data_IF_134618800186
#
_entry.id   IF_134618800186
#
_cell.length_a   1.000
_cell.length_b   1.000
_cell.length_c   1.000
_cell.angle_alpha   90.00
_cell.angle_beta   90.00
_cell.angle_gamma   90.00
#
_symmetry.space_group_name_H-M   'P 1'
#
loop_
_entity.id
_entity.type
_entity.pdbx_description
1 polymer ?
#
# COMPACT_ATOMS: atom_id res chain seq x y z
N UNK A 1 5.36 -12.22 0.75
CA UNK A 1 5.26 -11.28 -0.07
C UNK A 1 6.01 -11.66 -1.77
N UNK A 2 4.85 -11.63 -2.42
CA UNK A 2 5.57 -11.49 -3.63
C UNK A 2 6.03 -10.58 -4.10
N UNK A 3 7.73 -10.51 -4.26
CA UNK A 3 8.51 -9.74 -4.65
C UNK A 3 7.68 -9.08 -5.54
N UNK A 4 7.39 -7.72 -5.71
CA UNK A 4 7.02 -7.31 -7.33
C UNK A 4 8.25 -7.02 -7.50
N UNK A 5 9.01 -7.97 -8.00
CA UNK A 5 9.78 -7.50 -9.13
C UNK A 5 10.17 -5.85 -9.48
N UNK A 6 10.88 -5.40 -9.33
CA UNK A 6 10.78 -3.86 -9.67
C UNK A 6 10.83 -3.95 -10.97
N UNK A 7 9.69 -2.40 -11.54
CA UNK A 7 9.26 -2.77 -12.96
C UNK A 7 10.32 -2.90 -13.52
N UNK A 8 10.90 -3.83 -14.29
CA UNK A 8 11.59 -4.06 -15.42
C UNK A 8 10.91 -3.19 -15.93
N UNK A 9 11.31 -1.85 -16.24
CA UNK A 9 11.89 -1.17 -17.46
C UNK A 9 11.07 -1.76 -18.38
N UNK A 10 9.86 -1.14 -18.87
CA UNK A 10 8.90 -1.67 -20.32
C UNK A 10 10.06 -1.83 -21.47
N UNK A 11 11.47 -2.25 -21.55
CA UNK A 11 12.32 -2.27 -22.25
C UNK A 11 11.68 -2.54 -23.89
N UNK A 12 11.12 -1.78 -24.10
CA UNK A 12 11.27 -1.80 -26.13
C UNK A 12 11.72 -1.82 -26.54
N UNK A 13 12.78 -3.23 -26.85
CA UNK A 13 14.22 -3.34 -27.10
C UNK A 13 14.48 -2.89 -28.65
N UNK A 14 13.30 -2.31 -29.61
CA UNK A 14 14.27 -2.27 -30.87
C UNK A 14 14.42 -0.43 -30.56
N UNK A 15 14.33 0.25 -29.74
CA UNK A 15 14.85 2.00 -30.10
C UNK A 15 15.18 2.33 -28.71
N UNK A 16 15.94 1.59 -27.68
CA UNK A 16 16.16 2.44 -26.74
C UNK A 16 16.93 3.72 -27.41
N UNK A 17 16.60 5.10 -27.91
CA UNK A 17 17.01 6.27 -27.34
C UNK A 17 16.78 6.76 -26.36
N UNK A 18 16.06 6.95 -25.23
CA UNK A 18 15.33 7.50 -23.96
C UNK A 18 14.96 6.21 -23.29
N UNK A 19 15.34 6.46 -21.87
CA UNK A 19 15.22 5.87 -20.80
C UNK A 19 15.10 6.76 -19.33
N UNK A 20 14.89 5.80 -18.19
CA UNK A 20 15.18 6.62 -16.74
C UNK A 20 16.15 5.27 -16.69
N UNK A 21 16.68 6.04 -15.23
CA UNK A 21 17.55 5.31 -14.28
C UNK A 21 17.49 4.97 -12.95
N UNK A 22 17.81 4.54 -12.09
CA UNK A 22 17.78 4.64 -10.65
C UNK A 22 19.15 6.02 -10.05
N UNK A 23 18.90 6.61 -9.37
CA UNK A 23 20.36 6.90 -8.17
C UNK A 23 21.77 5.65 -8.56
N UNK A 24 22.90 6.10 -8.29
CA UNK A 24 23.60 5.25 -8.30
C UNK A 24 23.85 4.28 -7.52
N UNK A 25 22.75 4.65 -5.84
CA UNK A 25 22.93 4.19 -4.56
C UNK A 25 21.92 3.57 -4.22
N UNK A 26 21.33 3.43 -5.44
CA UNK A 26 19.48 2.89 -5.49
C UNK A 26 19.58 1.86 -6.65
N UNK A 27 18.56 0.97 -6.05
CA UNK A 27 17.37 0.50 -7.66
C UNK A 27 16.09 0.30 -7.33
N UNK A 28 15.78 1.66 -6.54
CA UNK A 28 14.50 2.21 -6.96
C UNK A 28 14.59 4.09 -6.85
N UNK A 29 13.55 4.51 -7.29
CA UNK A 29 12.97 5.82 -7.36
C UNK A 29 12.64 6.54 -5.69
N UNK A 30 12.37 6.05 -5.01
CA UNK A 30 11.65 6.15 -3.54
C UNK A 30 13.17 6.55 -2.78
N UNK A 31 13.34 7.54 -2.20
CA UNK A 31 14.59 7.77 -1.45
C UNK A 31 13.97 8.35 -0.17
N UNK A 32 14.27 8.27 1.15
CA UNK A 32 13.56 8.26 2.36
C UNK A 32 12.23 7.64 2.73
N UNK A 33 11.77 8.16 3.78
CA UNK A 33 10.73 7.23 4.31
C UNK A 33 9.64 8.04 4.72
N UNK A 34 8.84 8.27 3.74
CA UNK A 34 7.44 8.89 3.30
C UNK A 34 6.38 8.82 4.60
N UNK A 35 6.28 9.68 5.26
CA UNK A 35 5.20 9.71 6.53
C UNK A 35 6.00 9.53 7.80
N UNK A 36 7.14 9.55 7.80
CA UNK A 36 8.52 9.49 8.76
C UNK A 36 9.34 10.70 8.42
N UNK A 37 10.05 10.60 6.97
CA UNK A 37 11.48 11.59 6.81
C UNK A 37 10.97 12.46 5.58
N UNK A 38 11.28 13.20 5.39
CA UNK A 38 11.27 13.86 3.66
C UNK A 38 11.95 12.55 2.87
N UNK A 39 10.74 12.67 2.00
CA UNK A 39 10.96 11.37 1.01
C UNK A 39 10.80 12.23 -0.83
N UNK A 40 11.65 11.58 -1.40
CA UNK A 40 12.05 12.26 -2.73
C UNK A 40 12.24 10.99 -3.93
N UNK A 41 11.35 10.89 -4.98
CA UNK A 41 11.64 10.94 -6.37
C UNK A 41 12.64 11.02 -6.83
N UNK A 42 13.80 10.06 -7.40
CA UNK A 42 15.65 10.60 -7.39
C UNK A 42 15.59 9.47 -9.27
N UNK A 43 15.95 10.18 -10.11
CA UNK A 43 16.80 9.93 -11.08
C UNK A 43 17.25 9.89 -12.29
N UNK A 44 17.78 9.46 -13.01
CA UNK A 44 18.18 9.79 -14.61
C UNK A 44 17.35 9.96 -15.34
N UNK A 45 17.50 10.80 -16.46
CA UNK A 45 16.74 10.55 -18.09
C UNK A 45 18.01 10.77 -18.79
N UNK A 46 18.34 9.64 -19.68
CA UNK A 46 19.44 9.25 -20.23
C UNK A 46 18.97 8.83 -21.53
N UNK A 47 19.58 9.95 -22.60
CA UNK A 47 19.20 10.43 -23.88
C UNK A 47 20.85 9.73 -24.59
N UNK A 48 20.24 8.50 -25.28
CA UNK A 48 21.33 8.36 -26.32
C UNK A 48 21.15 8.24 -28.22
N UNK A 49 21.00 8.96 -28.99
CA UNK A 49 20.87 9.43 -30.32
C UNK A 49 22.02 8.82 -30.88
N UNK A 50 22.25 8.18 -32.29
CA UNK A 50 22.95 8.26 -33.71
C UNK A 50 23.63 9.61 -33.79
N UNK A 51 25.03 9.55 -34.04
CA UNK A 51 25.47 10.92 -34.76
C UNK A 51 24.56 11.29 -35.76
N UNK A 52 24.57 10.27 -36.99
CA UNK A 52 23.61 10.43 -38.06
C UNK A 52 22.32 11.08 -37.86
N UNK A 53 21.55 10.63 -36.69
CA UNK A 53 20.14 10.84 -36.36
C UNK A 53 20.10 11.70 -35.12
N UNK A 54 20.61 12.52 -34.85
CA UNK A 54 20.93 13.74 -33.77
C UNK A 54 19.38 13.65 -33.33
N UNK A 55 18.77 13.97 -32.12
CA UNK A 55 17.84 14.87 -31.56
C UNK A 55 17.51 16.04 -31.44
N UNK A 56 16.65 16.51 -32.43
CA UNK A 56 16.70 17.85 -32.51
C UNK A 56 15.36 18.65 -31.35
N UNK A 57 16.28 19.27 -30.17
CA UNK A 57 15.12 19.49 -29.25
C UNK A 57 15.22 20.65 -29.12
N UNK A 58 14.25 21.22 -28.36
CA UNK A 58 13.95 23.00 -27.91
C UNK A 58 13.64 22.73 -26.08
N UNK A 59 13.50 21.27 -25.61
CA UNK A 59 12.64 21.71 -23.82
C UNK A 59 12.88 20.28 -24.06
N UNK A 60 13.53 20.02 -22.77
CA UNK A 60 13.47 17.89 -22.14
C UNK A 60 12.40 18.70 -20.54
N UNK A 61 11.37 18.04 -20.47
CA UNK A 61 11.07 18.04 -19.03
C UNK A 61 10.52 17.21 -18.62
N UNK A 62 11.00 16.43 -17.10
CA UNK A 62 9.85 15.64 -16.36
C UNK A 62 9.32 16.04 -15.54
N UNK A 63 8.13 15.05 -15.42
CA UNK A 63 7.10 15.11 -14.75
C UNK A 63 6.81 14.08 -13.66
N UNK A 64 6.55 14.12 -12.20
CA UNK A 64 6.08 13.29 -11.24
C UNK A 64 4.66 13.33 -11.22
N UNK A 65 4.09 12.24 -12.20
CA UNK A 65 2.49 12.25 -11.65
C UNK A 65 1.69 11.01 -10.92
N UNK A 66 0.22 11.57 -9.90
CA UNK A 66 0.11 10.15 -9.21
C UNK A 66 -1.59 10.10 -9.56
N UNK A 67 -1.68 9.22 -9.64
CA UNK A 67 -3.05 8.91 -10.17
C UNK A 67 -3.91 8.24 -9.31
N UNK A 68 -5.24 8.66 -8.62
CA UNK A 68 -6.25 7.46 -8.05
C UNK A 68 -6.89 6.69 -8.83
N UNK A 69 -7.24 6.02 -9.48
CA UNK A 69 -8.52 4.98 -10.20
C UNK A 69 -9.08 4.66 -9.38
N UNK A 70 -10.64 4.53 -9.53
CA UNK A 70 -11.77 3.73 -9.31
C UNK A 70 -12.68 3.11 -10.51
N UNK A 71 -12.83 1.75 -10.80
CA UNK A 71 -13.92 1.63 -11.65
C UNK A 71 -14.49 0.70 -10.79
N UNK A 72 -16.01 1.02 -11.25
CA UNK A 72 -17.45 0.01 -10.38
C UNK A 72 -18.23 -0.40 -11.27
N UNK A 73 -18.21 -1.36 -11.03
CA UNK A 73 -19.59 -2.33 -11.95
C UNK A 73 -18.84 -2.49 -13.77
N UNK A 74 -17.65 -3.05 -13.69
CA UNK A 74 -17.18 -3.71 -14.47
C UNK A 74 -16.96 -1.87 -15.74
N UNK A 75 -16.26 -0.96 -14.97
CA UNK A 75 -15.96 0.12 -15.26
C UNK A 75 -17.08 0.95 -16.13
N UNK A 76 -18.20 0.52 -15.75
CA UNK A 76 -19.75 1.21 -16.42
C UNK A 76 -19.31 3.04 -15.45
N UNK A 77 -18.78 2.79 -14.78
CA UNK A 77 -18.58 3.65 -13.14
C UNK A 77 -16.91 4.29 -13.22
N UNK A 78 -16.16 5.30 -13.59
CA UNK A 78 -15.10 4.96 -13.31
C UNK A 78 -14.98 6.66 -12.52
N UNK A 79 -13.81 6.54 -11.62
CA UNK A 79 -13.28 7.78 -11.32
C UNK A 79 -11.66 8.06 -11.41
N UNK A 80 -11.66 9.12 -12.23
CA UNK A 80 -10.06 9.27 -12.28
C UNK A 80 -9.62 10.54 -11.38
N UNK A 81 -8.64 10.53 -10.97
CA UNK A 81 -7.92 11.65 -10.08
C UNK A 81 -6.49 11.90 -10.08
N UNK A 82 -5.68 13.14 -10.68
CA UNK A 82 -4.53 13.05 -10.07
C UNK A 82 -4.49 13.90 -9.41
N UNK A 83 -3.44 12.77 -8.09
CA UNK A 83 -3.48 13.03 -6.71
C UNK A 83 -2.00 14.15 -6.56
N UNK A 84 -0.85 13.63 -7.80
CA UNK A 84 -0.13 14.49 -7.78
C UNK A 84 0.54 14.79 -9.28
N UNK A 85 1.14 15.98 -9.33
CA UNK A 85 1.61 16.30 -10.63
C UNK A 85 2.14 17.51 -10.41
N UNK A 86 4.28 17.31 -10.57
CA UNK A 86 4.80 17.97 -10.38
C UNK A 86 5.93 17.91 -12.19
N UNK A 87 6.48 19.35 -11.95
CA UNK A 87 7.36 19.14 -13.22
C UNK A 87 8.44 19.75 -13.36
N UNK A 88 9.64 19.57 -13.63
CA UNK A 88 10.83 19.60 -13.41
C UNK A 88 11.25 20.15 -15.03
N UNK A 89 11.70 20.94 -15.39
CA UNK A 89 12.28 21.75 -16.54
C UNK A 89 13.84 21.38 -16.57
N UNK A 90 13.80 20.43 -17.36
CA UNK A 90 16.09 19.74 -17.29
C UNK A 90 16.74 20.17 -18.21
N UNK A 91 15.82 20.92 -19.64
CA UNK A 91 16.78 21.90 -20.36
C UNK A 91 15.81 22.45 -21.00
N UNK A 92 16.83 23.48 -21.69
CA UNK A 92 15.99 24.45 -22.26
C UNK A 92 17.03 25.08 -23.37
N UNK A 93 16.75 25.13 -25.03
CA UNK A 93 17.87 25.70 -25.84
C UNK A 93 17.56 27.13 -25.44
N UNK A 94 18.94 27.60 -25.42
CA UNK A 94 19.10 29.19 -25.37
C UNK A 94 19.22 29.96 -27.48
N UNK A 95 18.83 29.04 -27.91
CA UNK A 95 19.14 29.70 -29.25
C UNK A 95 17.99 30.78 -29.69
N UNK A 96 18.03 31.64 -29.88
CA UNK A 96 16.97 32.77 -30.10
C UNK A 96 16.23 32.89 -31.42
N UNK A 97 16.90 32.47 -32.46
CA UNK A 97 16.65 32.34 -33.95
C UNK A 97 15.86 31.64 -34.61
N UNK A 98 14.96 31.83 -35.52
CA UNK A 98 14.03 31.24 -36.12
C UNK A 98 13.71 29.70 -35.72
N UNK A 99 14.78 28.77 -35.80
CA UNK A 99 15.25 27.30 -35.68
C UNK A 99 15.70 27.21 -34.17
N UNK A 100 15.05 27.45 -32.93
CA UNK A 100 15.38 27.13 -31.68
C UNK A 100 15.49 25.50 -31.30
N UNK A 101 15.97 24.59 -32.13
CA UNK A 101 16.25 23.00 -31.79
C UNK A 101 17.82 22.90 -31.92
N UNK A 102 18.37 22.62 -30.77
CA UNK A 102 19.50 21.92 -30.67
C UNK A 102 19.69 20.68 -31.14
N UNK A 103 20.54 19.69 -31.95
CA UNK A 103 21.50 18.86 -31.59
C UNK A 103 22.07 17.95 -30.35
N UNK A 104 21.08 17.01 -29.95
CA UNK A 104 21.44 16.72 -28.68
C UNK A 104 21.81 14.93 -29.08
N UNK A 105 22.80 14.42 -28.89
CA UNK A 105 23.14 12.64 -29.29
C UNK A 105 23.47 12.02 -28.35
N UNK A 106 23.91 12.67 -27.33
CA UNK A 106 23.95 12.06 -25.83
C UNK A 106 23.88 13.13 -24.78
N UNK A 107 23.00 12.64 -23.69
CA UNK A 107 22.56 13.22 -22.37
C UNK A 107 22.08 12.59 -21.28
N UNK A 108 22.36 12.85 -20.26
CA UNK A 108 22.12 12.73 -18.88
C UNK A 108 21.47 13.45 -17.91
N UNK A 109 20.78 13.67 -17.68
CA UNK A 109 19.98 14.77 -16.82
C UNK A 109 19.26 13.88 -15.57
N UNK A 110 19.93 14.34 -14.05
CA UNK A 110 19.63 14.43 -13.15
C UNK A 110 18.13 14.82 -12.78
N UNK A 111 17.14 14.31 -11.97
CA UNK A 111 15.83 14.82 -11.30
C UNK A 111 15.48 14.33 -10.11
N UNK A 112 14.82 15.27 -9.39
CA UNK A 112 14.40 14.95 -7.85
C UNK A 112 13.36 15.53 -7.77
N UNK A 113 12.28 15.24 -7.28
CA UNK A 113 10.90 15.96 -6.99
C UNK A 113 10.50 15.25 -5.11
N UNK A 114 10.52 16.58 -4.42
CA UNK A 114 10.06 16.69 -3.24
C UNK A 114 8.61 15.29 -3.28
N UNK A 115 8.29 14.30 -1.96
CA UNK A 115 6.99 13.69 -2.04
C UNK A 115 6.42 14.62 -1.02
N UNK A 116 5.33 15.31 -1.59
CA UNK A 116 3.87 15.60 -0.17
C UNK A 116 4.27 14.85 1.16
N UNK A 117 3.88 15.55 2.14
CA UNK A 117 4.01 13.94 3.19
C UNK A 117 2.87 13.12 3.37
N UNK A 118 1.82 13.56 3.04
CA UNK A 118 0.17 12.70 2.95
C UNK A 118 0.02 12.20 1.96
N UNK A 119 0.60 12.13 0.50
CA UNK A 119 0.69 11.38 -0.11
C UNK A 119 0.49 9.47 0.48
N UNK A 120 -0.75 9.51 -0.60
CA UNK A 120 -0.67 7.75 -0.21
C UNK A 120 0.14 6.89 -0.84
N UNK A 121 0.24 5.49 -0.40
CA UNK A 121 1.81 4.83 -1.39
C UNK A 121 0.47 4.07 -2.30
N UNK A 122 1.43 3.07 -3.24
CA UNK A 122 1.05 2.75 -4.54
C UNK A 122 -0.30 1.67 -3.73
N UNK A 123 -0.93 1.35 -4.14
CA UNK A 123 -1.94 0.55 -4.51
C UNK A 123 -2.86 -0.29 -5.58
N UNK A 124 -2.89 -1.70 -5.81
CA UNK A 124 -3.22 -2.04 -7.04
C UNK A 124 -4.41 -3.22 -6.61
N UNK A 125 -5.85 -2.92 -6.49
CA UNK A 125 -6.53 -3.83 -5.78
C UNK A 125 -7.51 -4.22 -7.14
N UNK A 126 -7.47 -4.55 -8.31
CA UNK A 126 -7.81 -4.97 -8.77
C UNK A 126 -8.90 -3.89 -9.19
N UNK A 127 -10.24 -3.16 -8.57
CA UNK A 127 -11.39 -2.20 -8.85
C UNK A 127 -10.50 -0.71 -8.50
N UNK A 128 -9.32 -0.76 -7.54
CA UNK A 128 -8.93 0.31 -6.94
C UNK A 128 -7.92 0.53 -7.54
N UNK A 129 -6.95 1.89 -7.80
CA UNK A 129 -5.30 1.69 -7.81
C UNK A 129 -5.13 3.63 -7.44
N UNK A 130 -3.73 3.39 -6.93
CA UNK A 130 -3.32 4.59 -6.58
C UNK A 130 -2.26 4.09 -7.35
N UNK A 131 -1.32 4.77 -8.10
CA UNK A 131 -0.04 4.48 -8.90
C UNK A 131 0.51 5.98 -9.06
N UNK A 132 1.86 6.06 -9.51
CA UNK A 132 3.10 6.92 -10.09
C UNK A 132 3.66 6.72 -11.01
N UNK A 133 3.93 7.79 -11.71
CA UNK A 133 4.87 7.84 -13.01
C UNK A 133 5.58 8.98 -12.93
N UNK A 134 6.82 8.17 -13.16
CA UNK A 134 7.92 9.15 -13.88
C UNK A 134 7.62 9.51 -15.53
N UNK A 135 7.21 10.51 -16.25
CA UNK A 135 7.06 10.71 -17.41
C UNK A 135 8.18 12.18 -17.82
N UNK A 136 9.02 11.79 -19.03
CA UNK A 136 9.92 12.66 -19.95
C UNK A 136 8.95 12.93 -20.88
N UNK A 137 8.47 14.31 -21.04
CA UNK A 137 8.84 14.94 -22.46
C UNK A 137 9.39 15.84 -23.02
N UNK A 138 9.63 15.41 -24.40
CA UNK A 138 10.59 16.51 -25.23
C UNK A 138 9.56 16.78 -26.50
N UNK A 139 9.81 18.21 -26.54
CA UNK A 139 9.15 19.23 -27.01
C UNK A 139 10.51 19.14 -28.31
N UNK A 140 10.42 18.48 -29.45
CA UNK A 140 11.46 18.34 -30.80
C UNK A 140 10.65 18.88 -31.64
N UNK A 141 11.63 19.39 -32.84
CA UNK A 141 11.17 19.19 -34.41
C UNK A 141 10.62 18.69 -35.13
N UNK A 142 9.15 19.09 -35.42
CA UNK A 142 8.43 17.76 -36.15
C UNK A 142 8.95 17.54 -37.62
N UNK A 143 8.80 16.03 -37.81
CA UNK A 143 9.29 15.86 -39.13
C UNK A 143 8.24 15.22 -39.67
N UNK A 144 7.68 16.33 -40.61
CA UNK A 144 6.89 15.91 -41.52
C UNK A 144 6.73 14.95 -42.73
N UNK A 145 7.91 14.41 -43.25
CA UNK A 145 8.43 13.08 -44.10
C UNK A 145 8.02 12.10 -43.25
N UNK A 146 8.78 11.83 -42.09
CA UNK A 146 8.32 10.95 -40.96
C UNK A 146 7.35 10.68 -40.65
N UNK A 147 5.87 11.53 -40.65
CA UNK A 147 4.89 11.35 -39.37
C UNK A 147 5.33 11.36 -38.26
N UNK A 148 6.53 12.17 -37.82
CA UNK A 148 6.93 12.73 -36.38
C UNK A 148 6.41 13.93 -36.00
N UNK A 149 5.55 13.54 -34.94
CA UNK A 149 4.93 14.74 -34.04
C UNK A 149 5.92 15.38 -33.16
N UNK A 150 5.41 16.79 -33.01
CA UNK A 150 6.08 18.09 -32.48
C UNK A 150 6.81 17.23 -30.66
N UNK A 151 6.19 16.15 -30.47
CA UNK A 151 6.57 15.97 -29.08
C UNK A 151 6.70 14.51 -29.06
N UNK A 152 7.80 14.06 -27.93
CA UNK A 152 8.18 12.69 -27.65
C UNK A 152 8.18 12.38 -26.29
N UNK A 153 7.62 11.17 -26.05
CA UNK A 153 7.38 10.94 -24.53
C UNK A 153 7.94 9.48 -24.15
N UNK A 154 8.30 9.43 -22.97
CA UNK A 154 8.04 8.26 -22.05
C UNK A 154 7.80 7.75 -21.39
N UNK A 155 7.49 6.81 -20.29
CA UNK A 155 7.02 6.98 -19.43
C UNK A 155 7.72 5.81 -18.20
N UNK A 156 8.05 6.06 -17.10
CA UNK A 156 8.08 5.04 -16.10
C UNK A 156 7.38 4.83 -14.84
N UNK A 157 6.87 3.88 -14.13
CA UNK A 157 6.21 3.53 -13.49
C UNK A 157 7.03 3.77 -11.93
N UNK A 158 6.71 4.33 -10.76
CA UNK A 158 7.36 4.64 -9.86
C UNK A 158 6.57 3.76 -8.63
N UNK A 159 7.06 2.75 -7.68
CA UNK A 159 5.87 2.47 -7.11
C UNK A 159 6.65 3.08 -5.21
N UNK A 160 5.90 3.70 -4.52
CA UNK A 160 5.74 4.51 -3.63
C UNK A 160 4.96 3.67 -2.36
N UNK A 161 6.35 3.94 -1.45
CA UNK A 161 5.83 3.26 -0.06
C UNK A 161 5.57 4.13 0.96
N UNK A 162 4.40 4.05 1.56
CA UNK A 162 4.59 4.68 2.97
C UNK A 162 4.95 4.10 3.83
N UNK A 163 5.40 4.79 5.21
CA UNK A 163 5.97 4.46 6.17
C UNK A 163 5.41 4.70 7.49
N UNK A 164 5.09 4.27 8.44
CA UNK A 164 4.80 4.81 9.97
C UNK A 164 5.88 4.24 11.16
N UNK A 165 5.87 5.15 11.80
CA UNK A 165 6.85 5.21 13.47
C UNK A 165 6.62 4.11 13.54
N UNK A 166 7.45 2.95 14.37
CA UNK A 166 6.82 2.23 15.38
C UNK A 166 6.05 2.27 16.22
N UNK A 167 4.98 1.94 16.66
CA UNK A 167 3.63 2.12 17.30
C UNK A 167 4.45 2.10 18.99
N UNK A 168 4.77 3.25 19.46
CA UNK A 168 5.05 2.98 20.97
C UNK A 168 4.72 2.22 21.42
N UNK A 169 5.14 1.25 22.40
CA UNK A 169 4.54 0.06 23.39
C UNK A 169 4.03 1.23 24.22
N UNK A 170 2.60 1.15 24.21
CA UNK A 170 1.75 1.61 24.82
C UNK A 170 2.06 0.76 26.45
N UNK A 171 2.10 1.61 27.72
CA UNK A 171 2.29 0.33 28.75
C UNK A 171 0.96 -0.17 28.87
N UNK A 172 0.97 -1.14 28.65
CA UNK A 172 0.30 -2.52 28.44
C UNK A 172 -1.11 -2.37 28.38
N UNK A 173 -1.58 -1.58 27.37
CA UNK A 173 -2.99 -1.06 27.18
C UNK A 173 -3.80 -2.53 26.64
N UNK A 174 -4.19 -3.16 28.15
CA UNK A 174 -5.21 -4.36 28.04
C UNK A 174 -6.35 -3.72 26.52
N UNK A 175 -6.73 -4.15 25.62
CA UNK A 175 -7.61 -3.81 24.78
C UNK A 175 -8.69 -5.03 25.11
N UNK A 176 -9.50 -4.65 25.90
CA UNK A 176 -10.38 -4.99 26.54
C UNK A 176 -12.18 -5.17 25.88
N UNK A 177 -12.34 -6.16 25.69
CA UNK A 177 -13.31 -6.71 24.36
C UNK A 177 -14.61 -6.81 25.45
N UNK A 178 -15.16 -5.70 26.11
CA UNK A 178 -16.07 -5.93 27.01
C UNK A 178 -17.65 -6.15 26.36
N UNK A 179 -17.95 -7.37 26.77
CA UNK A 179 -19.85 -7.43 26.26
C UNK A 179 -20.31 -7.87 27.71
N UNK A 180 -21.18 -6.99 28.33
CA UNK A 180 -21.77 -6.23 29.39
C UNK A 180 -22.93 -7.38 29.85
N UNK A 181 -23.28 -8.24 28.68
CA UNK A 181 -24.22 -9.40 28.32
C UNK A 181 -23.19 -10.91 28.72
N UNK A 182 -22.20 -10.74 28.55
CA UNK A 182 -21.17 -12.18 29.14
C UNK A 182 -21.10 -12.42 29.95
N UNK A 183 -21.60 -11.96 31.31
CA UNK A 183 -21.85 -12.56 33.08
C UNK A 183 -23.06 -12.78 32.50
N UNK A 184 -24.09 -12.43 31.83
CA UNK A 184 -25.20 -12.99 31.46
C UNK A 184 -25.45 -14.27 30.71
N UNK A 185 -24.72 -14.44 29.99
CA UNK A 185 -24.50 -15.76 29.55
C UNK A 185 -23.69 -16.77 29.98
N UNK A 186 -23.40 -16.44 31.15
CA UNK A 186 -22.43 -17.48 32.14
C UNK A 186 -21.13 -17.97 31.89
N UNK A 187 -20.50 -16.67 31.06
CA UNK A 187 -19.19 -17.10 30.47
C UNK A 187 -18.42 -15.37 31.00
N UNK A 188 -17.16 -15.86 31.20
CA UNK A 188 -15.95 -14.48 31.29
C UNK A 188 -14.93 -14.41 30.29
N UNK A 189 -14.79 -13.60 29.64
CA UNK A 189 -13.42 -13.58 29.09
C UNK A 189 -12.70 -11.93 28.89
N UNK A 190 -11.35 -12.10 28.99
CA UNK A 190 -10.18 -11.49 28.70
C UNK A 190 -9.55 -11.46 27.63
N UNK A 191 -9.69 -10.41 26.50
CA UNK A 191 -8.81 -10.19 25.13
C UNK A 191 -8.13 -9.34 25.10
N UNK A 192 -7.01 -9.08 25.11
CA UNK A 192 -6.08 -8.12 24.53
C UNK A 192 -4.91 -8.12 23.43
N UNK A 193 -4.71 -7.35 22.69
CA UNK A 193 -3.97 -7.25 22.20
C UNK A 193 -2.79 -5.73 22.40
N UNK A 194 -1.01 -6.38 21.85
CA UNK A 194 -0.54 -5.33 22.74
C UNK A 194 -0.28 -3.69 21.73
N UNK A 195 -1.04 -4.01 20.54
CA UNK A 195 -0.62 -2.63 19.48
C UNK A 195 -2.03 -2.34 18.94
N UNK A 196 -2.56 -1.29 18.68
CA UNK A 196 -3.40 -1.63 17.21
C UNK A 196 -2.97 -1.11 15.54
N UNK A 197 -1.66 -0.75 15.86
CA UNK A 197 -1.08 -0.88 14.27
C UNK A 197 0.10 -2.03 14.38
N UNK A 198 0.32 -2.55 13.46
CA UNK A 198 0.95 -4.06 12.94
C UNK A 198 1.59 -4.03 11.61
N UNK A 199 3.03 -4.33 11.53
CA UNK A 199 3.53 -4.40 10.11
C UNK A 199 3.82 -6.26 9.40
N UNK A 200 4.56 -5.91 9.22
CA UNK A 200 5.23 -7.57 8.12
C UNK A 200 5.80 -8.00 9.48
N UNK A 201 6.76 -7.36 9.98
CA UNK A 201 7.57 -7.98 11.12
C UNK A 201 7.32 -7.94 12.30
N UNK A 202 5.75 -7.11 12.50
CA UNK A 202 4.92 -7.39 13.86
C UNK A 202 3.48 -7.85 13.82
N UNK A 203 3.78 -9.60 14.44
CA UNK A 203 2.76 -10.11 14.23
C UNK A 203 1.63 -9.58 14.81
N UNK A 204 0.57 -9.79 14.45
CA UNK A 204 -0.86 -9.65 15.86
C UNK A 204 -0.37 -10.90 17.19
N UNK A 205 -0.74 -10.30 17.88
CA UNK A 205 -0.79 -11.33 18.48
C UNK A 205 -1.71 -10.89 19.72
N UNK A 206 -3.14 -11.98 19.55
CA UNK A 206 -4.09 -11.86 20.26
C UNK A 206 -3.88 -12.60 21.61
N UNK A 207 -4.18 -12.34 22.70
CA UNK A 207 -3.97 -13.06 24.27
C UNK A 207 -5.44 -13.18 24.35
N UNK A 208 -5.69 -14.42 25.12
CA UNK A 208 -7.68 -14.77 24.85
C UNK A 208 -7.27 -15.66 26.27
N UNK A 209 -8.55 -15.41 27.32
CA UNK A 209 -8.39 -16.00 28.46
C UNK A 209 -10.11 -15.71 28.75
N UNK A 210 -10.86 -17.19 28.66
CA UNK A 210 -12.12 -17.48 28.73
C UNK A 210 -12.38 -18.39 30.19
N UNK A 211 -13.06 -17.74 30.63
CA UNK A 211 -14.07 -18.78 31.46
C UNK A 211 -15.12 -18.88 31.93
N UNK A 212 -15.19 -20.64 32.39
CA UNK A 212 -16.80 -20.54 32.23
C UNK A 212 -17.01 -20.42 33.71
N UNK A 213 -18.33 -19.47 33.69
CA UNK A 213 -18.75 -19.01 35.11
C UNK A 213 -20.30 -20.38 35.31
N UNK A 214 -20.66 -20.75 34.16
CA UNK A 214 -21.49 -21.91 34.45
C UNK A 214 -21.15 -23.02 33.71
N UNK A 215 -21.24 -24.44 34.44
CA UNK A 215 -20.76 -25.80 34.07
C UNK A 215 -21.32 -26.45 32.57
N UNK A 216 -22.73 -25.84 32.52
CA UNK A 216 -23.60 -26.57 31.70
C UNK A 216 -23.73 -25.60 30.10
N UNK A 217 -22.75 -24.88 30.13
CA UNK A 217 -22.75 -23.83 28.72
C UNK A 217 -21.60 -25.09 28.05
N UNK A 218 -22.00 -25.28 26.83
CA UNK A 218 -21.20 -25.83 25.72
C UNK A 218 -20.79 -25.15 24.83
N UNK A 219 -19.71 -24.24 24.73
CA UNK A 219 -18.72 -23.55 23.95
C UNK A 219 -17.98 -24.84 22.93
N UNK A 220 -18.87 -24.63 21.94
CA UNK A 220 -18.27 -25.51 20.56
C UNK A 220 -16.79 -25.59 19.84
N UNK A 221 -16.70 -23.57 19.81
CA UNK A 221 -15.56 -23.15 19.18
C UNK A 221 -15.40 -21.63 19.42
N UNK A 222 -13.47 -21.45 19.38
CA UNK A 222 -13.43 -20.39 19.38
C UNK A 222 -12.77 -19.82 18.03
N UNK A 223 -13.55 -19.12 17.42
CA UNK A 223 -12.64 -18.66 16.11
C UNK A 223 -11.98 -17.22 16.33
N UNK A 224 -11.00 -17.35 15.67
CA UNK A 224 -9.55 -15.75 15.79
C UNK A 224 -9.48 -15.74 14.23
N UNK A 225 -9.82 -14.32 14.13
CA UNK A 225 -9.31 -14.38 12.52
C UNK A 225 -9.09 -12.85 11.97
N UNK A 226 -7.98 -12.28 11.15
CA UNK A 226 -7.80 -11.09 10.76
C UNK A 226 -8.84 -10.73 9.09
N UNK A 227 -9.63 -10.55 9.49
CA UNK A 227 -10.65 -9.50 8.26
C UNK A 227 -10.46 -8.52 7.39
N UNK A 228 -9.96 -8.49 6.14
CA UNK A 228 -10.14 -7.41 4.61
C UNK A 228 -10.94 -7.08 4.79
N UNK A 229 -11.42 -5.62 4.55
CA UNK A 229 -12.66 -4.71 3.87
C UNK A 229 -11.57 -3.77 2.74
N UNK A 230 -12.77 -4.00 1.82
CA UNK A 230 -12.19 -3.14 0.76
C UNK A 230 -14.00 -2.51 0.66
N UNK A 231 -13.89 -1.16 0.60
CA UNK A 231 -14.75 -0.51 -0.01
C UNK A 231 -14.54 0.40 -0.98
N UNK A 232 -15.03 0.38 -2.34
CA UNK A 232 -14.73 1.74 -3.61
C UNK A 232 -15.96 2.28 -4.05
N UNK A 233 -15.86 3.80 -4.33
CA UNK A 233 -16.57 4.42 -4.00
C UNK A 233 -16.54 5.44 -5.79
N UNK A 234 -17.61 5.65 -6.28
CA UNK A 234 -17.46 6.26 -7.45
C UNK A 234 -19.22 6.91 -7.65
N UNK A 235 -18.81 8.47 -7.42
CA UNK A 235 -20.08 9.42 -6.67
C UNK A 235 -21.30 8.39 -5.91
N UNK A 236 -22.29 8.14 -6.25
CA UNK A 236 -23.06 7.47 -5.08
C UNK A 236 -23.38 5.93 -5.70
N UNK A 237 -21.95 5.24 -6.30
CA UNK A 237 -22.32 3.99 -6.86
C UNK A 237 -21.27 3.40 -5.41
N UNK A 238 -21.35 1.98 -4.48
CA UNK A 238 -19.96 1.72 -4.23
C UNK A 238 -20.38 0.56 -4.25
N UNK A 239 -19.10 -0.14 -4.25
CA UNK A 239 -18.28 -1.70 -4.40
C UNK A 239 -17.86 -1.72 -2.79
N UNK A 240 -18.14 -3.27 -2.63
CA UNK A 240 -17.39 -3.59 -1.18
C UNK A 240 -17.04 -4.72 -1.21
N UNK A 241 -15.70 -5.26 -0.59
CA UNK A 241 -15.87 -6.54 -0.95
C UNK A 241 -15.03 -6.86 0.64
N UNK A 242 -15.08 -7.87 0.69
CA UNK A 242 -14.43 -8.97 2.11
C UNK A 242 -13.60 -9.65 1.99
N UNK A 243 -12.71 -10.28 2.70
CA UNK A 243 -12.03 -11.78 3.07
C UNK A 243 -11.43 -11.83 4.47
N UNK A 244 -11.06 -13.18 4.23
CA UNK A 244 -10.34 -13.31 6.06
C UNK A 244 -8.58 -13.67 5.65
N UNK A 245 -7.87 -12.71 5.58
CA UNK A 245 -6.25 -12.84 5.40
C UNK A 245 -5.92 -14.32 6.13
N UNK A 246 -5.99 -14.73 7.47
CA UNK A 246 -6.15 -15.30 8.23
C UNK A 246 -6.80 -15.71 9.36
N UNK A 247 -7.19 -16.84 9.44
CA UNK A 247 -7.86 -17.40 10.44
C UNK A 247 -7.78 -18.86 11.16
N UNK A 248 -7.81 -18.83 12.10
CA UNK A 248 -7.81 -20.16 13.39
C UNK A 248 -8.97 -20.66 13.99
N UNK A 249 -9.81 -21.92 13.89
CA UNK A 249 -10.80 -22.18 14.79
C UNK A 249 -9.71 -23.05 16.17
N UNK A 250 -10.46 -22.76 17.15
CA UNK A 250 -10.25 -23.65 18.30
C UNK A 250 -11.18 -24.63 18.64
N UNK A 251 -11.36 -25.87 18.65
CA UNK A 251 -11.94 -26.87 19.15
C UNK A 251 -11.70 -28.00 19.74
N UNK A 252 -12.64 -28.59 19.87
CA UNK A 252 -11.76 -30.43 21.11
C UNK A 252 -11.41 -30.23 22.09
N UNK A 253 -10.54 -30.83 22.46
CA UNK A 253 -9.88 -31.16 23.69
C UNK A 253 -8.82 -29.84 24.00
N UNK A 254 -7.89 -28.92 23.05
CA UNK A 254 -7.73 -28.10 23.28
C UNK A 254 -8.21 -26.87 23.44
N UNK A 255 -9.42 -26.80 22.63
CA UNK A 255 -10.68 -25.66 23.66
C UNK A 255 -11.54 -26.17 24.95
N UNK A 256 -11.49 -27.25 25.24
CA UNK A 256 -11.96 -27.91 27.04
C UNK A 256 -10.77 -27.52 27.55
N UNK A 257 -9.62 -27.88 28.07
CA UNK A 257 -8.64 -27.84 28.45
C UNK A 257 -8.42 -26.26 28.46
N UNK A 258 -8.52 -25.09 27.60
CA UNK A 258 -8.42 -23.82 27.62
C UNK A 258 -9.55 -23.24 28.92
N UNK A 259 -10.38 -23.95 28.01
CA UNK A 259 -11.80 -23.34 29.34
C UNK A 259 -11.84 -23.89 30.68
N UNK A 260 -11.00 -24.71 30.98
CA UNK A 260 -11.39 -25.44 32.52
C UNK A 260 -10.35 -24.65 33.17
N UNK A 261 -9.81 -24.58 32.77
CA UNK A 261 -8.11 -24.22 33.16
C UNK A 261 -8.10 -22.59 33.95
N UNK A 262 -8.81 -21.82 32.80
CA UNK A 262 -8.45 -20.92 32.10
C UNK A 262 -7.33 -19.96 32.08
N UNK A 263 -6.54 -20.90 31.35
CA UNK A 263 -5.48 -20.68 30.94
C UNK A 263 -5.51 -19.58 30.06
N UNK A 264 -4.36 -18.39 29.76
CA UNK A 264 -3.90 -17.70 28.62
C UNK A 264 -3.28 -18.03 27.83
N UNK A 265 -4.10 -17.85 26.75
CA UNK A 265 -3.93 -18.60 24.98
C UNK A 265 -3.55 -17.36 24.18
N UNK A 266 -2.28 -17.47 23.80
CA UNK A 266 -2.30 -16.54 22.60
C UNK A 266 -2.12 -17.45 20.89
N UNK A 267 -2.81 -16.69 20.30
CA UNK A 267 -2.69 -16.36 18.94
C UNK A 267 -2.00 -15.30 18.45
N UNK A 268 -0.77 -16.31 17.22
CA UNK A 268 0.06 -15.30 16.47
C UNK A 268 -0.80 -15.36 14.73
N UNK A 269 -1.28 -14.22 14.99
CA UNK A 269 -1.90 -14.04 13.30
C UNK A 269 -0.31 -13.13 12.72
N UNK A 270 0.31 -14.38 11.63
CA UNK A 270 1.57 -13.45 11.11
C UNK A 270 1.35 -13.17 9.64
N UNK A 271 1.21 -11.57 9.33
CA UNK A 271 1.12 -10.90 8.36
C UNK A 271 2.30 -10.99 7.24
N UNK A 272 3.57 -11.34 7.53
CA UNK A 272 4.53 -11.99 6.45
C UNK A 272 4.06 -13.07 5.39
N UNK A 273 3.33 -14.09 6.15
CA UNK A 273 2.91 -14.82 5.16
C UNK A 273 1.46 -15.10 4.38
N UNK A 274 0.88 -13.52 5.10
CA UNK A 274 -0.24 -13.38 4.53
C UNK A 274 -0.19 -12.39 2.86
N UNK A 275 -0.69 -12.77 2.11
CA UNK A 275 -1.23 -11.66 0.93
C UNK A 275 -2.25 -10.33 1.48
N UNK A 276 -1.88 -9.56 2.74
CA UNK A 276 -2.58 -8.61 3.04
C UNK A 276 -2.32 -7.07 2.50
N UNK A 277 -3.29 -6.12 2.57
CA UNK A 277 -3.19 -4.96 1.57
C UNK A 277 -3.03 -3.80 3.12
N UNK A 278 -2.40 -2.82 2.58
CA UNK A 278 -2.34 -1.80 3.86
C UNK A 278 -3.37 -1.11 3.93
N UNK A 279 -3.77 -0.53 5.50
CA UNK A 279 -5.10 -0.21 5.53
C UNK A 279 -4.58 1.49 5.13
N UNK A 280 -5.65 2.11 4.23
CA UNK A 280 -5.83 3.50 3.47
C UNK A 280 -7.17 3.61 3.82
N UNK A 281 -6.99 4.80 4.37
CA UNK A 281 -8.10 5.76 4.46
C UNK A 281 -8.39 6.61 3.35
N UNK A 282 -9.06 6.75 1.92
CA UNK A 282 -9.54 7.96 0.97
C UNK A 282 -10.83 7.88 0.47
N UNK A 283 -11.36 8.92 0.12
CA UNK A 283 -12.75 9.39 -0.24
C UNK A 283 -13.22 8.06 -0.77
N UNK A 284 -12.18 7.44 -1.75
CA UNK A 284 -13.02 6.55 -3.09
C UNK A 284 -12.46 5.69 -3.02
N UNK A 285 -11.22 5.00 -2.01
CA UNK A 285 -10.68 3.82 -2.20
C UNK A 285 -10.59 3.73 -0.22
N UNK A 286 -10.57 2.65 0.28
CA UNK A 286 -10.53 2.31 1.79
C UNK A 286 -10.50 0.82 1.73
N UNK A 287 -9.52 0.48 2.36
CA UNK A 287 -8.99 -0.62 3.36
C UNK A 287 -8.80 -0.40 4.36
N UNK A 288 -9.68 -1.64 5.15
CA UNK A 288 -9.85 -1.33 6.96
C UNK A 288 -9.74 -2.87 7.22
N UNK A 289 -9.03 -3.53 8.48
CA UNK A 289 -8.63 -4.45 8.93
C UNK A 289 -9.37 -4.67 10.25
N UNK A 290 -9.86 -5.80 10.01
CA UNK A 290 -10.41 -6.27 12.08
C UNK A 290 -9.83 -7.43 12.59
N UNK A 291 -10.04 -7.60 13.61
CA UNK A 291 -9.52 -8.89 14.40
C UNK A 291 -10.88 -8.90 14.62
N UNK A 292 -11.26 -10.37 14.10
CA UNK A 292 -12.70 -10.87 14.83
C UNK A 292 -12.58 -11.93 15.51
N UNK A 293 -13.29 -12.15 16.83
CA UNK A 293 -13.08 -13.37 17.66
C UNK A 293 -14.74 -13.25 17.68
N UNK A 294 -15.01 -14.43 17.26
CA UNK A 294 -16.02 -15.71 18.06
C UNK A 294 -16.35 -16.19 18.64
N UNK A 295 -16.73 -16.95 19.73
CA UNK A 295 -17.17 -17.26 20.85
C UNK A 295 -18.53 -18.07 20.36
N UNK A 296 -18.27 -19.68 19.52
CA UNK A 296 -19.55 -20.14 19.02
C UNK A 296 -20.14 -21.13 20.21
N UNK A 297 -21.50 -21.38 20.24
CA UNK A 297 -22.08 -22.16 21.64
C UNK A 297 -22.88 -23.63 20.81
N UNK A 298 -23.26 -24.55 21.23
CA UNK A 298 -23.90 -25.91 20.90
C UNK A 298 -25.44 -24.94 20.74
N UNK A 299 -26.30 -26.04 20.09
CA UNK A 299 -27.54 -25.74 19.57
C UNK A 299 -28.37 -25.15 21.36
N UNK A 300 -28.11 -25.71 22.36
CA UNK A 300 -28.74 -25.51 23.35
C UNK A 300 -28.65 -24.27 23.99
N UNK A 301 -27.51 -23.64 23.19
CA UNK A 301 -26.39 -22.40 24.35
C UNK A 301 -27.34 -21.22 23.98
N UNK A 302 -26.53 -19.87 24.44
CA UNK A 302 -26.72 -19.01 24.24
C UNK A 302 -26.23 -18.11 22.86
N UNK A 303 -26.85 -17.47 22.77
CA UNK A 303 -26.35 -16.60 21.24
C UNK A 303 -24.74 -16.32 21.10
N UNK A 304 -24.34 -16.71 20.13
CA UNK A 304 -22.70 -16.37 19.68
C UNK A 304 -22.24 -14.72 19.66
N UNK A 305 -21.16 -15.30 20.50
CA UNK A 305 -20.29 -13.39 21.14
C UNK A 305 -19.31 -13.76 19.93
N UNK A 306 -19.68 -12.06 18.90
CA UNK A 306 -18.59 -11.56 18.00
C UNK A 306 -17.86 -10.11 18.48
N UNK A 307 -16.96 -10.54 18.67
CA UNK A 307 -16.05 -9.89 19.26
C UNK A 307 -15.44 -9.01 17.67
N UNK A 308 -15.05 -7.18 17.42
CA UNK A 308 -14.91 -7.23 16.04
C UNK A 308 -13.65 -5.79 16.66
N UNK A 309 -12.62 -5.75 16.22
CA UNK A 309 -11.22 -4.73 16.49
C UNK A 309 -10.92 -4.10 15.70
N UNK A 310 -11.19 -3.14 15.17
CA UNK A 310 -10.33 -2.40 13.91
C UNK A 310 -8.83 -2.35 14.69
N UNK A 311 -7.75 -2.82 13.26
CA UNK A 311 -6.51 -2.58 13.30
C UNK A 311 -5.71 -1.95 12.61
N UNK A 312 -4.69 -1.37 12.36
CA UNK A 312 -4.11 -0.69 11.33
C UNK A 312 -2.92 -1.42 10.98
N UNK A 313 -2.98 -1.97 9.88
CA UNK A 313 -1.79 -2.42 8.59
C UNK A 313 -1.24 -1.63 8.47
N UNK A 314 0.67 -1.09 8.50
CA UNK A 314 1.27 -0.14 7.79
C UNK A 314 2.73 -0.79 7.75
N UNK A 315 3.57 -0.41 6.59
CA UNK A 315 4.86 -0.20 7.25
C UNK A 315 5.71 0.69 8.03
N UNK A 316 6.29 -0.45 9.02
CA UNK A 316 6.77 0.20 10.25
C UNK A 316 7.98 0.10 9.79
N UNK A 317 8.71 1.10 10.03
CA UNK A 317 10.05 1.24 10.20
C UNK A 317 10.69 1.41 11.19
N UNK A 318 11.81 0.77 11.66
CA UNK A 318 12.58 1.10 12.91
C UNK A 318 13.45 2.33 12.83
N UNK A 319 12.71 3.41 13.19
CA UNK A 319 14.13 4.56 13.12
C UNK A 319 15.41 4.31 13.89
N UNK A 320 15.84 3.15 14.48
CA UNK A 320 16.88 3.05 14.97
C UNK A 320 18.14 2.66 13.67
N UNK A 321 17.56 1.86 12.42
CA UNK A 321 18.25 1.19 11.45
C UNK A 321 18.87 2.16 10.78
N UNK A 322 18.05 3.70 10.79
CA UNK A 322 18.52 4.88 9.58
C UNK A 322 19.61 5.82 10.18
N UNK A 323 19.72 5.52 11.19
CA UNK A 323 20.82 6.41 11.59
C UNK A 323 22.27 5.84 12.08
N UNK A 324 22.18 4.18 11.33
CA UNK A 324 23.84 4.02 11.36
C UNK A 324 24.01 4.32 9.86
#
# INVERSE_FOLDING_TARGET
MALLQPPISSYNKASQKMWFTYSTSSNEFQHGLLGITDSYIVGNLCLQFPESEPLKAKQIEVILEGIEYVGVRCDSYTYEKKILNQSLLLWESYILEKDPYEEITKANYPFQFLLPNDLPQSINLGTGHIYYKVKARINRKSNFKKLHGSEKKIECKCLITRYSPLPRPAPVQWIEWDDPNALNRGLSYYISMDYDTFGPEHPIIVKLVVKLLRMDLNVKEIFIGLKEYHLFRVGNVEKGSKRYVQQKSIFGDQLRTMLIDALPHSHKIDLHSCNVNWTTKRPNINVCHQVEIKIKFGLFGPIDINLKREVNIANISNLTEIYQ
#
